data_IF_053505859344
#
_entry.id   IF_053505859344
#
_cell.length_a   1.000
_cell.length_b   1.000
_cell.length_c   1.000
_cell.angle_alpha   90.00
_cell.angle_beta   90.00
_cell.angle_gamma   90.00
#
_symmetry.space_group_name_H-M   'P 1'
#
loop_
_entity.id
_entity.type
_entity.pdbx_description
1 polymer ?
#
# COMPACT_ATOMS: atom_id res chain seq x y z
N UNK A 1 11.22 -2.74 10.59
CA UNK A 1 10.35 -2.41 9.22
C UNK A 1 8.62 -1.91 10.49
N UNK A 2 8.35 -1.99 11.14
CA UNK A 2 7.22 -1.32 11.74
C UNK A 2 8.08 -0.15 11.84
N UNK A 3 8.82 -0.03 12.80
CA UNK A 3 9.58 1.42 12.85
C UNK A 3 10.01 2.26 11.88
N UNK A 4 10.38 1.41 10.78
CA UNK A 4 10.54 2.32 9.65
C UNK A 4 9.70 2.67 8.62
N UNK A 5 8.54 2.72 8.87
CA UNK A 5 7.49 2.97 8.19
C UNK A 5 6.36 4.29 9.22
N UNK A 6 6.96 3.91 10.51
CA UNK A 6 6.82 4.84 11.16
C UNK A 6 7.44 6.46 11.11
N UNK A 7 8.65 6.13 10.77
CA UNK A 7 9.65 7.12 10.39
C UNK A 7 9.43 7.91 8.77
N UNK A 8 8.89 6.57 8.21
CA UNK A 8 8.31 7.46 6.78
C UNK A 8 7.29 8.02 6.72
N UNK A 9 6.30 8.07 7.86
CA UNK A 9 5.25 8.70 8.04
C UNK A 9 5.75 10.44 8.48
N UNK A 10 6.75 9.92 10.12
CA UNK A 10 7.17 11.20 10.25
C UNK A 10 8.42 12.20 9.50
N UNK A 11 8.74 11.56 8.13
CA UNK A 11 9.54 12.26 7.29
C UNK A 11 8.44 13.26 6.21
N UNK A 12 7.49 12.07 5.47
CA UNK A 12 6.26 12.83 5.12
C UNK A 12 5.65 14.04 5.41
N UNK A 13 5.15 13.73 7.21
CA UNK A 13 4.47 14.55 7.62
C UNK A 13 5.37 15.96 8.15
N UNK A 14 7.14 15.78 8.14
CA UNK A 14 7.81 17.05 8.32
C UNK A 14 7.95 17.72 6.88
N UNK A 15 7.56 16.94 5.73
CA UNK A 15 7.76 17.28 4.83
C UNK A 15 6.83 18.23 4.40
N UNK A 16 5.40 17.70 4.63
CA UNK A 16 4.27 18.28 4.43
C UNK A 16 4.32 19.91 5.10
N UNK A 17 4.70 19.87 6.46
CA UNK A 17 4.46 21.05 7.52
C UNK A 17 5.51 22.08 6.38
N UNK A 18 6.61 21.72 5.82
CA UNK A 18 7.44 22.78 5.53
C UNK A 18 6.62 23.68 4.28
N UNK A 19 6.14 23.03 3.58
CA UNK A 19 5.36 23.23 2.71
C UNK A 19 3.94 23.91 3.22
N UNK A 20 3.54 23.81 4.52
CA UNK A 20 2.28 24.60 5.34
C UNK A 20 1.02 23.91 4.91
N UNK A 21 1.32 21.97 4.90
CA UNK A 21 0.24 21.08 4.76
C UNK A 21 -0.38 21.34 3.42
N UNK A 22 0.41 21.47 2.10
CA UNK A 22 -0.33 21.33 0.69
C UNK A 22 0.41 20.08 0.33
N UNK A 23 1.19 19.52 0.77
CA UNK A 23 1.90 18.14 -0.21
C UNK A 23 1.15 16.68 -0.11
N UNK A 24 0.17 16.85 1.57
CA UNK A 24 -0.80 15.96 1.69
C UNK A 24 -1.55 15.80 2.46
N UNK A 25 -2.80 15.65 2.40
CA UNK A 25 -3.57 15.83 3.72
C UNK A 25 -3.35 14.84 4.63
N UNK A 26 -4.15 15.98 5.56
CA UNK A 26 -3.09 14.78 7.25
C UNK A 26 -4.11 13.94 7.60
N UNK A 27 -5.27 13.62 7.26
CA UNK A 27 -6.50 12.54 7.38
C UNK A 27 -5.60 11.39 6.90
N UNK A 28 -5.18 11.39 5.55
CA UNK A 28 -4.29 10.76 4.97
C UNK A 28 -3.24 10.05 5.84
N UNK A 29 -2.22 10.86 6.41
CA UNK A 29 -1.21 10.54 7.04
C UNK A 29 -1.32 10.49 8.34
N UNK A 30 -2.80 10.26 9.27
CA UNK A 30 -2.90 10.02 10.35
C UNK A 30 -3.63 8.77 9.86
N UNK A 31 -4.28 8.00 8.90
CA UNK A 31 -4.36 6.98 9.00
C UNK A 31 -3.65 6.00 8.61
N UNK A 32 -2.47 6.64 7.37
CA UNK A 32 -1.17 5.72 7.10
C UNK A 32 -0.73 5.36 9.00
N UNK A 33 -0.44 5.88 9.86
CA UNK A 33 -0.33 5.65 11.11
C UNK A 33 -0.31 5.15 11.91
N UNK A 34 -2.39 4.98 11.79
CA UNK A 34 -3.28 4.13 12.90
C UNK A 34 -3.14 2.47 12.25
N UNK A 35 -3.06 2.46 10.62
CA UNK A 35 -3.29 0.84 10.11
C UNK A 35 -1.75 0.39 10.44
N UNK A 36 -0.17 1.28 10.38
CA UNK A 36 0.61 0.74 10.43
C UNK A 36 0.55 0.01 12.50
N UNK A 37 0.13 0.88 12.93
CA UNK A 37 0.26 1.05 14.59
C UNK A 37 -0.67 -0.56 15.19
N UNK A 38 -2.14 -0.66 14.14
CA UNK A 38 -2.67 -1.40 14.44
C UNK A 38 -2.59 -2.37 14.27
N UNK A 39 -2.06 -2.72 12.98
CA UNK A 39 -2.20 -3.81 11.90
C UNK A 39 -0.81 -4.76 12.15
N UNK A 40 0.28 -3.67 11.94
CA UNK A 40 1.74 -4.39 11.38
C UNK A 40 2.26 -5.47 12.43
N UNK A 41 1.83 -5.80 13.87
CA UNK A 41 2.75 -6.66 14.57
C UNK A 41 1.70 -7.54 14.65
N UNK A 42 0.55 -7.69 14.19
CA UNK A 42 -0.67 -8.69 14.39
C UNK A 42 -0.10 -9.24 13.25
N UNK A 43 -0.23 -8.85 11.83
CA UNK A 43 -0.54 -9.47 10.93
C UNK A 43 1.32 -10.31 10.69
N UNK A 44 2.26 -9.42 10.97
CA UNK A 44 3.44 -9.93 11.11
C UNK A 44 3.23 -11.48 12.04
N UNK A 45 2.85 -11.32 13.19
CA UNK A 45 2.73 -12.64 14.03
C UNK A 45 1.80 -13.59 13.10
N UNK A 46 1.05 -13.20 12.78
CA UNK A 46 0.60 -14.20 11.81
C UNK A 46 0.85 -15.00 11.22
N UNK A 47 1.92 -14.55 9.70
CA UNK A 47 3.02 -14.90 9.45
C UNK A 47 3.56 -15.87 9.63
N UNK A 48 4.26 -15.64 10.91
CA UNK A 48 5.32 -15.85 12.01
C UNK A 48 4.61 -17.23 12.47
N UNK A 49 3.06 -17.14 12.85
CA UNK A 49 2.42 -18.31 13.20
C UNK A 49 2.46 -19.55 12.44
N UNK A 50 1.83 -18.80 11.38
CA UNK A 50 2.19 -19.93 10.12
C UNK A 50 2.93 -20.40 9.55
N UNK A 51 4.06 -20.05 9.49
CA UNK A 51 5.59 -20.64 9.16
C UNK A 51 5.85 -21.41 10.68
N UNK A 52 5.38 -21.00 11.60
CA UNK A 52 6.06 -22.34 13.11
C UNK A 52 5.30 -23.41 13.00
N UNK A 53 4.04 -23.41 12.82
CA UNK A 53 3.22 -24.57 12.09
C UNK A 53 3.79 -25.47 11.41
N UNK A 54 3.82 -24.70 9.93
CA UNK A 54 4.27 -25.29 9.20
C UNK A 54 5.86 -26.50 9.31
N UNK A 55 6.75 -25.55 9.73
CA UNK A 55 7.66 -25.90 10.10
C UNK A 55 7.70 -26.72 11.06
N UNK A 56 7.22 -27.44 12.21
CA UNK A 56 6.85 -27.95 13.49
C UNK A 56 6.12 -29.57 13.09
N UNK A 57 5.59 -29.57 11.15
CA UNK A 57 4.99 -30.95 10.84
C UNK A 57 5.81 -31.32 9.25
N UNK A 58 6.70 -30.18 8.58
CA UNK A 58 7.05 -30.08 6.89
C UNK A 58 7.52 -31.49 6.63
N UNK A 59 7.67 -32.76 7.60
CA UNK A 59 8.70 -33.50 7.08
C UNK A 59 7.35 -34.74 7.18
N UNK A 60 6.38 -34.19 7.92
CA UNK A 60 5.11 -35.19 7.94
C UNK A 60 3.69 -35.16 7.23
N UNK A 61 3.68 -34.12 6.36
CA UNK A 61 3.18 -33.59 5.50
C UNK A 61 2.90 -34.16 4.12
N UNK A 62 1.44 -35.28 3.77
CA UNK A 62 1.55 -36.03 2.59
C UNK A 62 0.70 -34.71 2.04
N UNK A 63 -0.45 -34.58 2.26
CA UNK A 63 -1.71 -33.95 1.63
C UNK A 63 -2.10 -32.74 2.34
N UNK A 64 -2.58 -31.96 1.29
CA UNK A 64 -3.50 -30.83 2.04
C UNK A 64 -4.19 -30.69 2.76
N UNK A 65 -4.96 -32.06 2.89
CA UNK A 65 -6.18 -32.47 3.97
C UNK A 65 -5.89 -32.38 5.35
N UNK A 66 -4.38 -32.08 5.59
CA UNK A 66 -3.66 -32.07 6.53
C UNK A 66 -4.03 -30.54 7.55
N UNK A 67 -5.03 -30.70 8.72
CA UNK A 67 -5.60 -29.57 9.05
C UNK A 67 -4.13 -28.34 9.29
N UNK A 68 -3.29 -29.15 10.27
CA UNK A 68 -2.23 -28.28 10.56
C UNK A 68 -1.49 -27.27 9.16
N UNK A 69 -1.23 -28.10 8.21
CA UNK A 69 -0.57 -27.51 6.77
C UNK A 69 -1.70 -26.60 6.16
N UNK A 70 -2.98 -26.71 6.26
CA UNK A 70 -4.06 -25.88 5.81
C UNK A 70 -4.27 -24.60 6.49
N UNK A 71 -4.12 -24.99 7.68
CA UNK A 71 -3.85 -23.97 8.90
C UNK A 71 -2.83 -23.11 8.74
N UNK A 72 -1.85 -23.68 8.66
CA UNK A 72 -0.14 -23.06 8.20
C UNK A 72 -0.11 -22.06 7.33
N UNK A 73 -0.79 -22.45 5.80
CA UNK A 73 -0.99 -21.80 4.90
C UNK A 73 -1.62 -20.47 4.74
N UNK A 74 -2.87 -21.01 5.72
CA UNK A 74 -3.99 -19.76 5.74
C UNK A 74 -3.20 -18.35 6.49
N UNK A 75 -2.77 -19.16 8.06
CA UNK A 75 -2.04 -17.62 8.33
C UNK A 75 -0.97 -16.97 8.05
N UNK A 76 -0.49 -17.56 6.94
CA UNK A 76 0.92 -17.01 6.10
C UNK A 76 0.11 -16.44 5.18
N UNK A 77 -0.83 -16.88 4.30
CA UNK A 77 -1.85 -15.88 3.45
C UNK A 77 -2.40 -14.43 3.67
N UNK A 78 -3.45 -14.66 4.55
CA UNK A 78 -3.71 -13.80 5.79
C UNK A 78 -2.71 -12.63 5.93
N UNK A 79 -1.54 -13.25 6.96
CA UNK A 79 -0.31 -11.96 7.28
C UNK A 79 0.42 -11.57 6.18
N UNK A 80 0.62 -11.84 5.39
CA UNK A 80 0.81 -11.39 3.27
C UNK A 80 0.42 -10.30 3.28
N UNK A 81 -0.90 -10.63 3.00
CA UNK A 81 -1.99 -10.04 2.71
C UNK A 81 -2.27 -8.53 3.25
N UNK A 82 -2.42 -8.69 4.14
CA UNK A 82 -2.48 -7.51 4.84
C UNK A 82 -1.09 -6.56 5.13
N UNK A 83 0.04 -7.21 5.25
CA UNK A 83 1.58 -6.68 5.18
C UNK A 83 1.38 -5.92 3.37
N UNK A 84 1.38 -6.73 2.78
CA UNK A 84 1.02 -5.59 1.15
C UNK A 84 0.30 -4.95 0.96
N UNK A 85 -1.13 -4.33 2.13
CA UNK A 85 -1.73 -3.30 1.82
C UNK A 85 -1.21 -2.53 2.68
N UNK A 86 -0.71 -2.91 3.84
CA UNK A 86 -0.09 -1.26 4.46
C UNK A 86 1.59 -1.23 3.71
N UNK A 87 1.74 -1.79 2.91
CA UNK A 87 3.13 -1.60 2.55
C UNK A 87 2.54 -0.88 0.85
N UNK A 88 1.48 -0.82 0.26
CA UNK A 88 1.02 -0.39 -0.63
C UNK A 88 0.32 0.89 -0.63
N UNK A 89 -0.19 0.88 1.00
CA UNK A 89 -0.55 2.69 1.63
C UNK A 89 0.73 3.66 1.77
N UNK A 90 1.89 2.83 1.73
CA UNK A 90 3.16 3.32 2.11
C UNK A 90 3.44 3.89 0.82
N UNK A 91 3.46 3.60 -0.45
CA UNK A 91 3.49 3.68 -1.84
C UNK A 91 2.52 4.79 -2.00
N UNK A 92 1.35 4.69 -2.11
CA UNK A 92 0.37 5.61 -2.35
C UNK A 92 0.50 6.92 -1.70
N UNK A 93 1.00 7.14 -0.58
CA UNK A 93 1.34 8.43 0.37
C UNK A 93 2.73 8.95 -0.19
N UNK A 94 3.85 8.23 -0.78
CA UNK A 94 5.22 8.55 -0.91
C UNK A 94 5.05 9.06 -3.05
N UNK A 95 3.60 8.17 -2.91
CA UNK A 95 3.82 8.95 -4.85
C UNK A 95 2.65 10.45 -4.83
N UNK A 96 1.80 10.27 -3.83
CA UNK A 96 1.13 11.49 -3.51
C UNK A 96 1.92 12.32 -3.44
N UNK A 97 2.35 12.49 -2.61
CA UNK A 97 3.48 13.72 -1.69
C UNK A 97 4.58 13.91 -2.51
N UNK A 98 5.19 12.93 -3.39
CA UNK A 98 6.34 13.37 -4.73
C UNK A 98 5.23 13.96 -5.74
N UNK A 99 4.84 13.58 -6.13
CA UNK A 99 3.75 13.92 -7.29
C UNK A 99 3.54 15.85 -6.63
N UNK A 100 2.96 15.44 -5.55
CA UNK A 100 2.38 17.32 -5.40
C UNK A 100 4.04 18.01 -4.82
N UNK A 101 4.70 17.72 -4.84
CA UNK A 101 6.06 18.02 -4.50
C UNK A 101 6.77 18.78 -5.46
N UNK A 102 6.49 17.70 -6.74
CA UNK A 102 7.08 17.86 -7.85
C UNK A 102 6.39 19.31 -8.68
N UNK A 103 4.79 19.55 -8.90
CA UNK A 103 4.09 20.16 -8.93
C UNK A 103 4.44 21.67 -8.16
N UNK A 104 4.33 21.86 -7.32
CA UNK A 104 4.57 23.08 -6.39
C UNK A 104 6.29 23.50 -6.35
N UNK A 105 7.15 22.70 -6.87
CA UNK A 105 8.19 23.24 -7.74
C UNK A 105 8.30 23.53 -9.17
N UNK A 106 7.84 23.04 -9.37
CA UNK A 106 7.37 23.68 -10.95
C UNK A 106 7.90 22.90 -11.99
N UNK A 107 8.48 21.72 -11.29
CA UNK A 107 9.05 20.55 -12.08
C UNK A 107 8.34 20.13 -13.24
N UNK A 108 6.67 20.17 -13.14
CA UNK A 108 5.57 19.57 -13.23
C UNK A 108 4.82 20.73 -13.72
N UNK A 109 3.82 20.57 -15.08
CA UNK A 109 2.99 21.14 -15.15
C UNK A 109 1.33 20.80 -14.23
N UNK A 110 0.57 21.39 -14.32
CA UNK A 110 -0.65 21.21 -13.54
C UNK A 110 -1.54 20.24 -14.61
N UNK A 111 -0.97 20.02 -15.84
CA UNK A 111 -1.56 18.72 -16.73
C UNK A 111 -1.12 18.02 -16.51
N UNK A 112 0.18 17.54 -16.21
CA UNK A 112 0.63 16.44 -15.48
C UNK A 112 0.62 15.83 -14.47
N UNK A 113 0.34 17.04 -13.68
CA UNK A 113 -0.03 16.37 -12.08
C UNK A 113 -1.63 15.97 -12.26
N UNK A 114 -2.47 16.47 -12.36
CA UNK A 114 -4.07 15.80 -12.35
C UNK A 114 -4.09 14.74 -13.63
N UNK A 115 -2.46 14.08 -14.14
CA UNK A 115 -2.60 13.04 -15.06
C UNK A 115 -2.76 11.89 -14.20
N UNK A 116 -3.84 11.39 -14.00
CA UNK A 116 -3.54 9.28 -13.42
C UNK A 116 -2.93 8.51 -14.20
N UNK A 117 -2.82 8.74 -15.30
CA UNK A 117 -2.54 7.89 -16.01
C UNK A 117 -3.53 7.46 -16.55
N UNK A 118 -4.67 7.29 -16.36
CA UNK A 118 -5.25 7.02 -17.28
C UNK A 118 -5.78 7.15 -18.33
N UNK A 119 -5.50 7.08 -19.57
CA UNK A 119 -5.69 6.65 -20.99
C UNK A 119 -7.37 6.98 -20.93
N UNK A 120 -7.45 8.12 -21.04
CA UNK A 120 -9.07 9.00 -21.49
C UNK A 120 -9.37 8.94 -23.34
N UNK A 121 -9.41 7.33 -23.17
CA UNK A 121 -9.88 6.53 -24.53
C UNK A 121 -11.37 7.70 -24.88
N UNK A 122 -11.35 8.60 -25.55
CA UNK A 122 -12.26 9.77 -26.19
C UNK A 122 -12.89 8.39 -27.26
N UNK A 123 -13.50 8.11 -27.19
CA UNK A 123 -14.49 7.10 -28.09
C UNK A 123 -14.84 8.42 -29.23
N UNK A 124 -14.39 8.36 -30.36
CA UNK A 124 -14.82 9.50 -31.28
C UNK A 124 -16.54 8.27 -31.40
N UNK A 125 -17.67 8.80 -31.18
CA UNK A 125 -18.62 8.61 -31.98
C UNK A 125 -18.52 8.75 -33.39
N UNK A 126 -18.30 7.66 -34.66
CA UNK A 126 -18.54 7.56 -35.42
C UNK A 126 -19.66 6.91 -35.82
N UNK A 127 -20.46 8.17 -35.39
CA UNK A 127 -21.79 7.55 -36.09
C UNK A 127 -22.09 9.10 -37.59
N UNK A 128 -21.86 8.02 -38.27
CA UNK A 128 -22.42 8.06 -40.08
C UNK A 128 -23.11 9.31 -40.01
N UNK A 129 -22.61 10.69 -41.00
CA UNK A 129 -23.49 11.19 -41.93
C UNK A 129 -23.05 10.36 -43.29
N UNK A 130 -23.18 9.38 -43.65
CA UNK A 130 -23.37 9.54 -45.11
C UNK A 130 -23.95 10.47 -46.11
N UNK A 131 -23.30 11.18 -47.37
CA UNK A 131 -24.16 11.69 -48.72
C UNK A 131 -23.54 10.31 -49.65
#
# INVERSE_FOLDING_TARGET
>A
MKEVLENLHQICSTLNDKFNGKLLDYEKLDDFLEDIRDDWDSSFEQLKCGLQILESQAGSIESSRNSAYTKGILEIFWGLRRLEVLLDDADNLLVALNKKLMYESGEISEEEFLDDEILNVKYLDEDNDSD
#
